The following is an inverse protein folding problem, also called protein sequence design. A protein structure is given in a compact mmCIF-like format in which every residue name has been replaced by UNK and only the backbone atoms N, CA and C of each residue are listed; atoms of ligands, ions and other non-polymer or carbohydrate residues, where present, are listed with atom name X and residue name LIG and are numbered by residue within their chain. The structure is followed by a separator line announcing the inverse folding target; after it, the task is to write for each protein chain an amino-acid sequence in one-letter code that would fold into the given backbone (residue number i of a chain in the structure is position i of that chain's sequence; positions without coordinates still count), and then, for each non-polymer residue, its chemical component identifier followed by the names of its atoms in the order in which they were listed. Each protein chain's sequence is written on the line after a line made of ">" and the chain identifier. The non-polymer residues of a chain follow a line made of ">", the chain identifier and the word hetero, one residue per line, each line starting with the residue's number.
data_IF_019542487813
#
_entry.id   IF_019542487813
#
_cell.length_a   1.000
_cell.length_b   1.000
_cell.length_c   1.000
_cell.angle_alpha   90.00
_cell.angle_beta   90.00
_cell.angle_gamma   90.00
#
_symmetry.space_group_name_H-M   'P 1'
#
loop_
_entity.id
_entity.type
_entity.pdbx_description
1 polymer ?
#
# COMPACT_ATOMS: atom_id res chain seq x y z
N UNK A 1 -9.40 29.06 -35.82
CA UNK A 1 -10.81 28.56 -34.82
C UNK A 1 -9.66 27.74 -33.38
N UNK A 2 -10.10 28.25 -32.07
CA UNK A 2 -9.69 28.15 -31.13
C UNK A 2 -9.23 26.67 -30.81
N UNK A 3 -8.86 25.69 -30.47
CA UNK A 3 -8.67 24.42 -29.91
C UNK A 3 -9.26 24.33 -29.09
N UNK A 4 -10.40 23.27 -28.40
CA UNK A 4 -10.44 22.86 -27.35
C UNK A 4 -9.75 22.49 -25.97
N UNK A 5 -9.42 22.72 -24.72
CA UNK A 5 -8.49 21.82 -24.23
C UNK A 5 -9.56 21.34 -22.89
N UNK A 6 -9.41 20.16 -22.97
CA UNK A 6 -10.00 19.40 -22.13
C UNK A 6 -9.14 18.70 -21.10
N UNK A 7 -9.64 18.32 -19.69
CA UNK A 7 -8.88 17.34 -19.09
C UNK A 7 -8.54 16.33 -18.75
N UNK A 8 -7.58 15.22 -19.26
CA UNK A 8 -7.32 13.85 -19.86
C UNK A 8 -6.66 12.99 -18.51
N UNK A 9 -7.39 11.86 -18.23
CA UNK A 9 -6.73 11.14 -16.87
C UNK A 9 -5.31 10.38 -16.85
N UNK A 10 -6.01 9.86 -18.78
CA UNK A 10 -4.26 9.19 -19.42
C UNK A 10 -3.38 9.56 -19.48
N UNK A 11 -3.47 11.00 -20.05
CA UNK A 11 -2.45 12.09 -20.74
C UNK A 11 -1.39 12.52 -19.47
N UNK A 12 -0.93 11.60 -18.83
CA UNK A 12 0.38 11.79 -18.17
C UNK A 12 1.34 12.59 -18.61
N UNK A 13 1.87 12.10 -19.39
CA UNK A 13 2.98 13.06 -20.83
C UNK A 13 2.59 14.23 -21.12
N UNK A 14 1.43 14.52 -20.97
CA UNK A 14 0.55 15.88 -21.40
C UNK A 14 -0.15 16.61 -20.26
N UNK A 15 0.85 16.49 -19.29
CA UNK A 15 0.10 17.27 -18.04
C UNK A 15 -0.63 17.28 -17.71
N UNK A 16 -1.75 16.03 -17.88
CA UNK A 16 -3.82 15.52 -17.83
C UNK A 16 -4.43 16.30 -18.59
N UNK A 17 -3.83 16.61 -19.77
CA UNK A 17 -4.67 17.63 -20.77
C UNK A 17 -4.89 17.05 -22.36
N UNK A 18 -5.20 17.50 -22.79
CA UNK A 18 -5.49 17.06 -25.07
C UNK A 18 -6.49 18.52 -24.92
N UNK A 19 -6.19 18.42 -26.45
CA UNK A 19 -6.36 19.32 -26.96
C UNK A 19 -7.63 18.80 -28.62
N UNK A 20 -8.78 19.43 -28.62
CA UNK A 20 -9.45 19.15 -29.45
C UNK A 20 -10.29 20.07 -30.12
N UNK A 21 -11.50 19.18 -31.67
CA UNK A 21 -11.67 20.12 -32.65
C UNK A 21 -13.50 19.49 -32.12
N UNK A 22 -13.36 18.50 -31.46
CA UNK A 22 -15.40 18.44 -30.64
C UNK A 22 -15.42 18.41 -29.47
N UNK A 23 -15.53 17.59 -28.46
CA UNK A 23 -15.98 17.76 -26.92
C UNK A 23 -15.14 17.00 -26.29
N UNK A 24 -15.21 17.33 -24.71
CA UNK A 24 -14.26 17.23 -23.56
C UNK A 24 -15.55 15.90 -23.03
N UNK A 25 -15.07 14.64 -22.98
CA UNK A 25 -15.96 14.11 -21.99
C UNK A 25 -15.75 13.38 -20.84
N UNK A 26 -16.78 13.46 -20.07
CA UNK A 26 -16.51 12.68 -18.44
C UNK A 26 -17.25 11.31 -18.47
N UNK A 27 -16.86 10.57 -17.91
CA UNK A 27 -18.02 9.39 -16.91
C UNK A 27 -17.78 9.23 -15.67
N UNK A 28 -18.53 8.89 -14.48
CA UNK A 28 -18.83 8.78 -13.44
C UNK A 28 -18.80 7.36 -13.58
N UNK A 29 -18.40 6.47 -12.82
CA UNK A 29 -19.13 5.12 -12.81
C UNK A 29 -19.29 4.28 -10.80
N UNK A 30 -20.45 4.37 -10.98
CA UNK A 30 -19.78 3.84 -9.29
C UNK A 30 -20.35 2.80 -8.72
N UNK A 31 -19.58 2.39 -8.50
CA UNK A 31 -19.30 0.40 -8.14
C UNK A 31 -19.31 0.50 -6.40
N UNK A 32 -19.56 -0.40 -5.80
CA UNK A 32 -19.88 -0.88 -4.74
C UNK A 32 -18.86 -0.39 -3.89
N UNK A 33 -17.34 -0.34 -4.27
CA UNK A 33 -16.34 0.06 -3.72
C UNK A 33 -15.53 1.27 -3.93
N UNK A 34 -16.02 1.88 -5.15
CA UNK A 34 -14.85 2.79 -5.52
C UNK A 34 -16.14 3.54 -6.48
N UNK A 35 -15.82 4.93 -6.79
CA UNK A 35 -15.95 5.86 -7.58
C UNK A 35 -15.03 5.81 -8.69
N UNK A 36 -15.10 5.76 -9.88
CA UNK A 36 -14.63 5.58 -11.18
C UNK A 36 -14.63 6.41 -12.14
N UNK A 37 -14.04 7.84 -12.03
CA UNK A 37 -13.88 9.09 -12.97
C UNK A 37 -13.36 8.45 -14.60
N UNK A 38 -13.33 8.80 -15.05
CA UNK A 38 -12.80 8.82 -16.68
C UNK A 38 -12.93 9.86 -17.35
N UNK A 39 -11.91 11.04 -17.88
CA UNK A 39 -11.86 12.29 -18.57
C UNK A 39 -11.11 12.37 -19.92
N UNK A 40 -11.38 12.07 -21.10
CA UNK A 40 -10.64 12.30 -22.40
C UNK A 40 -11.39 13.54 -23.49
N UNK A 41 -10.69 13.80 -24.41
CA UNK A 41 -11.22 14.58 -25.58
C UNK A 41 -11.49 13.32 -26.39
N UNK A 42 -12.76 13.78 -27.25
CA UNK A 42 -13.56 13.09 -28.58
C UNK A 42 -13.34 14.46 -29.59
N UNK A 43 -12.66 13.85 -31.15
CA UNK A 43 -12.26 14.77 -31.90
C UNK A 43 -13.88 14.40 -32.42
N UNK A 44 -14.10 15.77 -33.57
CA UNK A 44 -15.46 15.56 -34.00
C UNK A 44 -16.03 14.82 -34.94
N UNK A 45 -14.89 14.08 -35.69
CA UNK A 45 -14.90 13.09 -36.40
C UNK A 45 -15.74 11.35 -35.90
N UNK A 46 -15.63 11.39 -34.54
CA UNK A 46 -15.74 10.28 -33.78
C UNK A 46 -17.12 10.47 -32.90
N UNK A 47 -17.79 12.14 -32.99
CA UNK A 47 -19.16 11.91 -32.68
C UNK A 47 -20.26 11.68 -33.55
N UNK A 48 -20.69 10.39 -33.15
CA UNK A 48 -21.65 10.03 -33.99
C UNK A 48 -23.00 9.79 -33.17
N UNK A 49 -24.16 9.78 -33.77
CA UNK A 49 -23.85 11.00 -34.88
C UNK A 49 -23.74 12.22 -34.33
N UNK A 50 -23.33 13.19 -35.06
CA UNK A 50 -22.68 14.70 -34.61
C UNK A 50 -23.97 15.81 -34.09
N UNK A 51 -24.74 15.70 -34.27
CA UNK A 51 -26.06 16.74 -33.36
C UNK A 51 -26.63 15.67 -32.05
N UNK A 52 -26.18 15.03 -31.98
CA UNK A 52 -26.37 14.17 -30.75
C UNK A 52 -25.72 12.44 -30.42
N UNK A 53 -24.48 12.66 -29.88
CA UNK A 53 -23.57 11.95 -30.04
C UNK A 53 -23.86 10.25 -29.20
N UNK A 54 -23.77 9.00 -29.49
CA UNK A 54 -24.00 8.44 -28.42
C UNK A 54 -23.10 7.93 -27.07
N UNK A 55 -21.33 8.54 -27.45
CA UNK A 55 -21.13 8.81 -26.45
C UNK A 55 -21.52 9.68 -25.31
N UNK A 56 -21.82 10.85 -25.31
CA UNK A 56 -22.52 12.05 -24.62
C UNK A 56 -23.85 11.53 -24.36
N UNK A 57 -24.56 10.61 -24.61
CA UNK A 57 -25.88 10.20 -23.82
C UNK A 57 -25.64 9.43 -22.32
N UNK A 58 -26.43 10.01 -21.71
CA UNK A 58 -26.39 9.06 -20.23
C UNK A 58 -26.57 8.16 -20.05
N UNK A 59 -25.94 6.55 -19.58
CA UNK A 59 -26.74 5.32 -19.85
C UNK A 59 -27.26 5.61 -18.04
N UNK A 60 -28.38 5.01 -18.11
CA UNK A 60 -29.06 4.58 -16.52
C UNK A 60 -29.05 3.02 -16.27
N UNK A 61 -28.62 2.43 -17.22
CA UNK A 61 -28.42 0.80 -17.15
C UNK A 61 -27.49 0.71 -16.12
N UNK A 62 -26.11 1.16 -16.05
CA UNK A 62 -24.93 0.91 -15.72
C UNK A 62 -24.30 1.53 -14.50
N UNK A 63 -24.69 2.26 -14.02
CA UNK A 63 -24.75 3.01 -12.76
C UNK A 63 -23.37 3.75 -13.10
N UNK A 64 -23.41 4.13 -13.96
CA UNK A 64 -22.35 5.22 -15.56
C UNK A 64 -23.37 6.69 -16.09
N UNK A 65 -22.26 7.36 -15.21
CA UNK A 65 -23.25 8.52 -15.69
C UNK A 65 -21.97 9.53 -16.42
N UNK A 66 -22.65 9.80 -17.82
CA UNK A 66 -21.52 10.37 -18.87
C UNK A 66 -22.20 11.67 -19.16
N UNK A 67 -21.29 12.58 -19.25
CA UNK A 67 -21.19 14.00 -19.35
C UNK A 67 -20.52 14.59 -20.47
N UNK A 68 -20.91 15.38 -21.68
CA UNK A 68 -19.82 16.01 -22.23
C UNK A 68 -20.51 17.41 -22.19
N UNK A 69 -19.05 17.95 -22.79
CA UNK A 69 -18.95 19.60 -22.93
C UNK A 69 -18.08 20.11 -23.77
N UNK A 70 -18.15 21.81 -23.90
CA UNK A 70 -17.65 22.21 -25.08
C UNK A 70 -17.10 23.47 -24.27
N UNK A 71 -16.66 23.68 -23.06
CA UNK A 71 -15.75 24.78 -22.01
C UNK A 71 -14.04 23.77 -22.48
N UNK A 72 -13.32 25.17 -21.76
CA UNK A 72 -11.83 24.68 -21.15
C UNK A 72 -12.22 24.49 -20.45
N UNK A 73 -11.57 22.79 -20.00
CA UNK A 73 -11.24 22.06 -18.50
C UNK A 73 -12.79 21.59 -18.06
N UNK A 74 -13.67 21.92 -18.91
CA UNK A 74 -15.05 21.37 -18.41
C UNK A 74 -15.21 20.26 -17.78
N UNK A 75 -14.68 19.60 -18.11
CA UNK A 75 -14.85 17.34 -17.86
C UNK A 75 -13.75 17.73 -16.82
N UNK A 76 -13.08 18.41 -15.67
CA UNK A 76 -12.52 18.36 -14.57
C UNK A 76 -13.18 18.18 -13.74
N UNK A 77 -13.59 16.78 -12.88
CA UNK A 77 -14.06 16.75 -11.40
C UNK A 77 -13.29 16.54 -11.13
N UNK A 78 -13.58 17.37 -9.71
CA UNK A 78 -12.94 17.14 -8.17
C UNK A 78 -12.96 15.96 -7.78
N UNK A 79 -12.21 15.11 -7.75
CA UNK A 79 -12.17 13.63 -6.89
C UNK A 79 -12.28 14.20 -5.28
N UNK A 80 -13.04 14.04 -4.90
CA UNK A 80 -13.09 13.76 -3.79
C UNK A 80 -11.78 12.67 -3.44
N UNK A 81 -10.46 13.44 -2.73
CA UNK A 81 -9.12 12.81 -2.59
C UNK A 81 -9.47 11.81 -1.38
N UNK A 82 -10.73 10.54 -1.61
CA UNK A 82 -10.23 10.17 -0.93
C UNK A 82 -9.51 9.11 -2.11
N UNK A 83 -7.87 9.35 -1.98
CA UNK A 83 -7.04 8.89 -1.74
C UNK A 83 -7.69 7.78 -0.29
N UNK A 84 -8.51 6.64 -0.83
CA UNK A 84 -7.37 5.58 -0.09
C UNK A 84 -6.27 5.52 0.08
N UNK A 85 -5.35 6.36 0.76
CA UNK A 85 -4.85 6.58 1.45
C UNK A 85 -4.85 4.61 1.84
N UNK A 86 -4.67 3.61 0.99
CA UNK A 86 -4.33 2.18 1.33
C UNK A 86 -3.52 2.48 2.98
N UNK A 87 -3.94 2.39 4.05
CA UNK A 87 -3.09 2.20 4.96
C UNK A 87 -1.94 1.07 4.83
N UNK A 88 -1.39 1.11 3.56
CA UNK A 88 -0.40 0.17 3.51
C UNK A 88 0.52 0.53 4.39
N UNK A 89 1.19 0.28 4.94
CA UNK A 89 2.06 1.01 6.10
C UNK A 89 3.37 0.93 4.79
N UNK A 90 4.23 2.19 4.87
CA UNK A 90 4.89 2.33 4.02
C UNK A 90 6.22 1.59 3.55
N UNK A 91 7.12 1.32 2.63
CA UNK A 91 8.30 0.18 2.92
C UNK A 91 8.95 0.47 4.24
N UNK A 92 8.93 1.48 4.65
CA UNK A 92 9.52 1.70 5.63
C UNK A 92 9.29 0.54 6.83
N UNK A 93 7.72 1.35 7.11
CA UNK A 93 7.36 0.67 8.20
C UNK A 93 7.04 -0.82 8.22
N UNK A 94 7.10 -1.87 7.28
CA UNK A 94 6.56 -3.05 6.55
C UNK A 94 8.19 -3.92 6.85
N UNK A 95 9.22 -2.68 6.50
CA UNK A 95 10.52 -3.48 7.20
C UNK A 95 10.58 -3.98 8.66
N UNK A 96 10.32 -2.13 9.31
CA UNK A 96 10.52 -2.66 10.94
C UNK A 96 9.58 -3.59 11.74
N UNK A 97 8.42 -3.67 11.08
CA UNK A 97 7.27 -4.71 11.44
C UNK A 97 7.92 -6.24 11.68
N UNK A 98 8.62 -6.76 10.02
CA UNK A 98 9.23 -8.37 9.95
C UNK A 98 10.59 -8.41 10.76
N UNK A 99 11.62 -6.59 10.75
CA UNK A 99 13.23 -6.69 11.13
C UNK A 99 12.76 -6.92 12.87
N UNK A 100 11.77 -6.09 13.70
CA UNK A 100 11.57 -5.96 15.35
C UNK A 100 11.34 -7.38 15.69
N UNK A 101 10.61 -8.54 14.98
CA UNK A 101 10.36 -9.94 15.75
C UNK A 101 12.00 -10.79 15.20
N UNK A 102 12.50 -10.21 14.12
CA UNK A 102 13.54 -11.05 13.78
C UNK A 102 14.56 -10.56 15.23
N UNK A 103 14.73 -9.50 15.20
CA UNK A 103 16.04 -8.94 16.08
C UNK A 103 16.01 -9.38 17.32
N UNK A 104 14.79 -8.82 18.08
CA UNK A 104 14.07 -10.06 19.34
C UNK A 104 14.61 -10.92 19.38
N UNK A 105 14.19 -11.96 18.93
CA UNK A 105 14.43 -13.43 18.74
C UNK A 105 16.17 -13.76 18.96
N UNK A 106 16.66 -13.06 18.37
CA UNK A 106 18.04 -13.23 17.94
C UNK A 106 19.08 -12.57 19.33
N UNK A 107 18.40 -11.43 19.23
CA UNK A 107 18.79 -11.12 20.98
C UNK A 107 18.79 -12.30 22.41
N UNK A 108 17.21 -12.29 21.50
CA UNK A 108 16.97 -13.53 23.24
C UNK A 108 18.13 -14.64 23.42
N UNK A 109 18.32 -15.69 21.86
CA UNK A 109 18.58 -17.04 22.16
C UNK A 109 20.30 -16.38 22.03
N UNK A 110 21.11 -15.35 21.74
CA UNK A 110 22.76 -15.08 22.18
C UNK A 110 22.50 -14.91 23.26
N UNK A 111 21.61 -13.88 24.38
CA UNK A 111 21.67 -14.03 25.38
C UNK A 111 21.39 -15.03 26.66
N UNK A 112 19.98 -16.08 25.88
CA UNK A 112 20.17 -17.11 26.45
C UNK A 112 21.69 -18.19 26.54
N UNK A 113 22.01 -18.65 25.36
CA UNK A 113 23.43 -19.15 25.35
C UNK A 113 24.82 -18.52 25.96
N UNK A 114 24.76 -17.52 26.00
CA UNK A 114 25.13 -16.56 26.63
C UNK A 114 25.66 -16.73 28.72
N UNK A 115 23.87 -16.79 28.74
CA UNK A 115 23.58 -17.09 30.13
C UNK A 115 24.33 -19.10 30.76
N UNK A 116 23.62 -19.24 30.00
CA UNK A 116 24.02 -20.83 30.37
C UNK A 116 25.35 -21.05 29.83
N UNK A 117 26.14 -20.48 29.03
CA UNK A 117 27.97 -21.08 29.01
C UNK A 117 28.50 -20.33 30.20
N UNK A 118 28.03 -19.31 30.45
CA UNK A 118 28.15 -18.60 31.41
C UNK A 118 28.02 -19.32 33.24
N UNK A 119 26.43 -19.90 33.08
CA UNK A 119 26.09 -21.02 34.24
C UNK A 119 27.49 -22.21 34.03
N UNK A 120 27.34 -22.56 33.02
CA UNK A 120 27.97 -24.08 32.94
C UNK A 120 29.51 -23.70 33.12
N UNK A 121 30.17 -22.25 32.51
CA UNK A 121 31.30 -22.02 33.36
C UNK A 121 31.60 -21.71 34.65
N UNK A 122 30.81 -20.99 35.49
CA UNK A 122 30.75 -20.71 37.17
C UNK A 122 30.10 -22.20 37.99
N UNK A 123 29.40 -22.91 37.30
CA UNK A 123 28.96 -23.88 38.20
C UNK A 123 30.51 -25.08 38.09
N UNK A 124 31.22 -25.05 37.17
CA UNK A 124 32.32 -26.08 37.27
C UNK A 124 33.60 -25.07 38.43
N UNK A 125 33.37 -23.93 39.20
CA UNK A 125 34.64 -23.25 39.97
C UNK A 125 33.65 -23.18 41.26
N UNK A 126 32.66 -24.20 42.01
CA UNK A 126 32.96 -24.18 43.21
C UNK A 126 34.08 -25.58 43.70
N UNK A 127 34.78 -24.99 44.57
CA UNK A 127 35.56 -26.03 44.90
C UNK A 127 34.93 -26.94 45.77
N UNK A 128 34.49 -28.03 45.91
CA UNK A 128 34.28 -29.06 47.03
C UNK A 128 34.90 -29.30 48.03
N UNK A 129 35.26 -28.26 48.81
CA UNK A 129 36.09 -28.27 49.93
C UNK A 129 35.31 -29.29 51.49
N UNK A 130 35.89 -30.34 51.77
CA UNK A 130 35.85 -30.78 53.19
C UNK A 130 34.78 -31.61 53.51
N UNK A 131 34.88 -32.38 54.39
CA UNK A 131 34.57 -33.77 54.74
C UNK A 131 33.91 -33.53 56.64
N UNK A 132 32.99 -34.41 56.86
CA UNK A 132 33.71 -35.64 57.72
C UNK A 132 32.46 -36.81 57.55
N UNK A 133 32.80 -37.46 58.52
CA UNK A 133 31.36 -38.63 59.63
C UNK A 133 31.49 -39.79 58.77
N UNK A 134 31.90 -40.87 59.07
CA UNK A 134 31.43 -42.36 59.95
C UNK A 134 31.41 -43.26 58.83
N UNK A 135 31.67 -44.32 59.29
CA UNK A 135 32.17 -45.40 60.81
C UNK A 135 33.07 -45.87 60.23
N UNK A 136 34.18 -46.40 61.84
CA UNK A 136 34.73 -47.33 61.77
C UNK A 136 34.20 -48.91 61.97
N UNK A 137 35.27 -49.80 62.34
CA UNK A 137 36.28 -49.90 63.04
C UNK A 137 36.85 -50.98 62.88
N UNK A 138 37.92 -52.01 63.30
CA UNK A 138 38.82 -53.42 63.70
C UNK A 138 40.06 -53.85 62.96
N UNK A 139 41.35 -53.80 63.84
CA UNK A 139 41.14 -54.80 64.62
C UNK A 139 43.04 -54.36 64.75
N UNK A 140 43.48 -54.30 65.65
CA UNK A 140 44.86 -54.84 66.40
C UNK A 140 46.19 -55.75 65.59
N UNK A 141 47.16 -54.84 65.66
CA UNK A 141 49.00 -55.51 66.41
C UNK A 141 49.53 -54.89 66.27
#
# INVERSE_FOLDING_TARGET
>A
AKALQCFCHLCTKDNFTCETDGLCFVSVTETTDKVIHNSMCIAEIDLIPRDRPFVCAPSSKTGAVTYCCNQDHCNKIELPTTEKQSAGLGPVELAAVIAGPVCFVCIALMLMVYICHNRTVIHHRVPNEEDPSLDRPFISE
#
